data_IF_508960523823
#
_entry.id   IF_508960523823
#
_cell.length_a   1.000
_cell.length_b   1.000
_cell.length_c   1.000
_cell.angle_alpha   90.00
_cell.angle_beta   90.00
_cell.angle_gamma   90.00
#
_symmetry.space_group_name_H-M   'P 1'
#
loop_
_entity.id
_entity.type
_entity.pdbx_description
1 polymer ?
#
# COMPACT_ATOMS: atom_id res chain seq x y z
N UNK A 1 -22.62 44.61 6.98
CA UNK A 1 -23.18 43.37 6.78
C UNK A 1 -23.94 42.35 5.86
N UNK A 2 -22.80 41.19 5.68
CA UNK A 2 -23.66 40.24 4.96
C UNK A 2 -24.94 39.15 5.30
N UNK A 3 -26.25 39.88 4.57
CA UNK A 3 -27.23 38.89 5.73
C UNK A 3 -27.43 37.30 5.23
N UNK A 4 -26.39 36.83 4.85
CA UNK A 4 -26.01 35.36 4.63
C UNK A 4 -25.39 34.14 5.24
N UNK A 5 -24.77 34.59 6.33
CA UNK A 5 -23.66 33.57 7.27
C UNK A 5 -24.95 32.27 7.56
N UNK A 6 -24.58 31.25 7.16
CA UNK A 6 -25.26 30.05 7.38
C UNK A 6 -24.84 30.17 8.98
N UNK A 7 -25.68 30.48 10.10
CA UNK A 7 -25.51 30.15 11.64
C UNK A 7 -25.45 28.41 12.21
N UNK A 8 -24.53 28.30 12.15
CA UNK A 8 -24.17 27.03 12.49
C UNK A 8 -25.10 27.04 14.01
N UNK A 9 -25.54 26.17 14.61
CA UNK A 9 -26.33 26.18 16.35
C UNK A 9 -25.12 25.67 16.89
N UNK A 10 -24.13 25.17 16.48
CA UNK A 10 -22.87 24.56 17.58
C UNK A 10 -22.06 25.36 17.97
N UNK A 11 -21.39 25.15 18.96
CA UNK A 11 -20.03 25.68 19.73
C UNK A 11 -19.12 26.25 18.38
N UNK A 12 -18.51 27.32 17.99
CA UNK A 12 -17.07 26.98 17.01
C UNK A 12 -16.23 26.16 17.32
N UNK A 13 -15.56 25.45 16.45
CA UNK A 13 -14.84 24.34 16.27
C UNK A 13 -13.50 25.20 15.98
N UNK A 14 -12.68 24.75 16.43
CA UNK A 14 -11.42 25.40 16.22
C UNK A 14 -10.79 24.72 14.49
N UNK A 15 -9.66 25.46 14.22
CA UNK A 15 -9.04 25.47 12.43
C UNK A 15 -8.77 24.02 12.06
N UNK A 16 -9.35 22.79 11.47
CA UNK A 16 -8.90 22.18 10.70
C UNK A 16 -8.06 21.55 8.99
N UNK A 17 -7.59 20.77 9.07
CA UNK A 17 -7.19 21.33 7.45
C UNK A 17 -7.73 20.13 6.25
N UNK A 18 -9.58 20.04 6.58
CA UNK A 18 -10.13 19.70 5.76
C UNK A 18 -11.53 20.01 6.00
N UNK A 19 -12.32 20.53 5.34
CA UNK A 19 -13.79 21.09 5.53
C UNK A 19 -14.91 19.98 5.27
N UNK A 20 -15.86 20.83 4.38
CA UNK A 20 -16.80 19.83 3.69
C UNK A 20 -17.24 20.04 2.45
N UNK A 21 -18.25 19.61 1.43
CA UNK A 21 -18.65 19.82 0.19
C UNK A 21 -18.98 21.31 0.11
N UNK A 22 -18.15 21.82 -1.36
CA UNK A 22 -18.08 23.36 -1.18
C UNK A 22 -16.85 24.01 -0.54
N UNK A 23 -16.36 23.24 0.50
CA UNK A 23 -15.34 24.37 1.08
C UNK A 23 -14.43 23.44 1.62
N UNK A 24 -13.54 22.41 1.19
CA UNK A 24 -12.50 21.66 1.66
C UNK A 24 -11.60 21.79 1.89
N UNK A 25 -11.13 23.26 2.03
CA UNK A 25 -9.86 23.72 2.20
C UNK A 25 -8.44 23.36 1.33
N UNK A 26 -8.94 23.17 0.03
CA UNK A 26 -7.78 23.06 -0.80
C UNK A 26 -7.62 24.29 -1.84
N UNK A 27 -6.10 24.29 -2.61
CA UNK A 27 -6.49 25.34 -3.43
C UNK A 27 -6.88 25.91 -4.42
N UNK A 28 -7.71 27.14 -4.53
CA UNK A 28 -8.50 27.36 -5.84
C UNK A 28 -8.23 26.74 -7.19
N UNK A 29 -9.09 25.88 -7.42
CA UNK A 29 -9.17 25.43 -8.83
C UNK A 29 -9.73 26.14 -9.96
N UNK A 30 -9.05 26.33 -11.17
CA UNK A 30 -9.63 27.51 -12.07
C UNK A 30 -9.43 26.26 -13.64
N UNK A 31 -9.95 26.25 -14.68
CA UNK A 31 -9.53 26.25 -15.85
C UNK A 31 -9.31 24.36 -15.77
N UNK A 32 -10.19 23.50 -14.66
CA UNK A 32 -10.17 22.14 -15.17
C UNK A 32 -11.50 21.70 -15.37
N UNK A 33 -11.46 20.66 -16.45
CA UNK A 33 -12.63 20.49 -16.72
C UNK A 33 -12.33 18.76 -16.71
N UNK A 34 -13.66 17.94 -15.97
CA UNK A 34 -13.54 16.69 -15.91
C UNK A 34 -14.63 15.86 -16.66
N UNK A 35 -14.52 14.64 -17.07
CA UNK A 35 -15.39 14.57 -18.49
C UNK A 35 -15.56 13.25 -17.37
N UNK A 36 -16.67 12.36 -17.76
CA UNK A 36 -17.20 10.97 -17.12
C UNK A 36 -18.11 10.35 -17.83
N UNK A 37 -18.47 9.17 -18.11
CA UNK A 37 -19.36 8.81 -18.67
C UNK A 37 -20.21 7.58 -17.62
N UNK A 38 -21.28 7.52 -18.17
CA UNK A 38 -22.20 6.83 -16.78
C UNK A 38 -21.92 5.23 -16.82
N UNK A 39 -21.53 4.61 -15.64
CA UNK A 39 -21.06 3.37 -15.71
C UNK A 39 -21.94 2.67 -16.16
N UNK A 40 -23.31 2.43 -16.70
CA UNK A 40 -24.08 1.85 -17.35
C UNK A 40 -24.23 1.59 -18.67
N UNK A 41 -23.40 2.54 -19.35
CA UNK A 41 -23.04 2.63 -20.61
C UNK A 41 -21.56 2.13 -20.54
N UNK A 42 -20.33 1.29 -19.86
CA UNK A 42 -19.46 0.73 -19.76
C UNK A 42 -19.55 -0.32 -19.52
N UNK A 43 -18.64 -1.54 -19.80
CA UNK A 43 -18.11 -2.50 -19.61
C UNK A 43 -17.44 -2.58 -18.20
N UNK A 44 -17.60 -3.37 -17.00
CA UNK A 44 -16.66 -2.48 -15.51
C UNK A 44 -15.66 -3.49 -15.82
N UNK A 45 -15.99 -4.83 -16.30
CA UNK A 45 -14.05 -5.21 -16.26
C UNK A 45 -13.50 -5.66 -17.30
N UNK A 46 -14.20 -4.63 -18.75
CA UNK A 46 -13.30 -4.71 -19.71
C UNK A 46 -11.71 -4.52 -19.79
N UNK A 47 -10.94 -5.50 -20.14
CA UNK A 47 -9.73 -5.56 -20.33
C UNK A 47 -9.18 -5.52 -19.04
N UNK A 48 -9.55 -6.23 -17.96
CA UNK A 48 -9.28 -6.22 -16.44
C UNK A 48 -7.39 -7.34 -16.40
N UNK A 49 -8.13 -8.66 -17.59
CA UNK A 49 -7.04 -9.11 -17.13
C UNK A 49 -5.91 -9.25 -18.62
N UNK A 50 -6.20 -8.65 -19.34
CA UNK A 50 -5.13 -7.98 -20.11
C UNK A 50 -4.31 -7.21 -20.03
N UNK A 51 -5.11 -6.07 -19.77
CA UNK A 51 -4.60 -4.74 -19.15
C UNK A 51 -3.50 -5.18 -17.32
N UNK A 52 -3.61 -6.35 -16.56
CA UNK A 52 -2.66 -6.47 -15.47
C UNK A 52 -1.87 -7.21 -16.06
N UNK A 53 -1.89 -8.27 -17.23
CA UNK A 53 -0.95 -9.10 -17.65
C UNK A 53 0.08 -8.16 -18.34
N UNK A 54 -0.47 -7.12 -19.09
CA UNK A 54 0.77 -6.88 -19.62
C UNK A 54 1.48 -5.63 -18.87
N UNK A 55 0.57 -4.77 -18.17
CA UNK A 55 1.13 -3.62 -17.09
C UNK A 55 0.81 -4.27 -15.84
N UNK A 56 0.02 -4.60 -14.82
CA UNK A 56 0.28 -5.12 -13.56
C UNK A 56 1.53 -5.66 -13.13
N UNK A 57 2.23 -6.42 -13.75
CA UNK A 57 3.47 -6.99 -13.61
C UNK A 57 4.35 -5.86 -13.39
N UNK A 58 4.57 -5.05 -14.70
CA UNK A 58 5.65 -4.13 -13.90
C UNK A 58 5.13 -3.27 -12.19
N UNK A 59 4.48 -3.52 -12.07
CA UNK A 59 3.91 -2.64 -10.77
C UNK A 59 4.41 -3.44 -9.51
N UNK A 60 4.36 -4.71 -10.02
CA UNK A 60 4.87 -6.14 -8.71
C UNK A 60 6.51 -5.92 -8.89
N UNK A 61 6.67 -5.96 -10.14
CA UNK A 61 8.58 -5.70 -10.26
C UNK A 61 8.97 -4.75 -9.53
N UNK A 62 8.46 -3.37 -10.21
CA UNK A 62 8.93 -2.41 -9.14
C UNK A 62 9.01 -2.29 -7.64
N UNK A 63 8.51 -3.28 -7.38
CA UNK A 63 7.95 -2.83 -5.43
C UNK A 63 8.77 -4.10 -5.06
N UNK A 64 9.25 -5.38 -6.18
CA UNK A 64 9.67 -6.25 -5.69
C UNK A 64 10.98 -6.38 -5.07
N UNK A 65 12.04 -5.42 -5.49
CA UNK A 65 13.05 -5.51 -4.22
C UNK A 65 12.63 -5.02 -2.71
N UNK A 66 12.02 -4.88 -2.59
CA UNK A 66 11.41 -4.10 -1.41
C UNK A 66 11.01 -5.22 -0.24
N UNK A 67 10.79 -5.91 -0.70
CA UNK A 67 10.06 -7.68 -0.31
C UNK A 67 10.55 -8.56 -0.59
N UNK A 68 10.97 -8.74 -1.69
CA UNK A 68 11.75 -10.34 -2.52
C UNK A 68 12.76 -10.22 -1.44
N UNK A 69 13.87 -9.08 -1.19
CA UNK A 69 14.63 -9.20 -0.45
C UNK A 69 14.85 -9.17 1.23
N UNK A 70 14.09 -8.94 1.81
CA UNK A 70 13.80 -9.29 3.09
C UNK A 70 13.07 -10.41 3.55
N UNK A 71 12.07 -10.25 2.74
CA UNK A 71 11.59 -12.17 3.04
C UNK A 71 13.04 -13.19 2.52
N UNK A 72 13.24 -13.28 0.94
CA UNK A 72 14.31 -14.03 0.74
C UNK A 72 15.46 -14.07 2.05
N UNK A 73 16.12 -13.34 2.66
CA UNK A 73 17.27 -13.26 3.12
C UNK A 73 16.96 -13.70 4.82
N UNK A 74 15.26 -13.66 5.06
CA UNK A 74 14.78 -14.14 6.28
C UNK A 74 14.66 -15.50 5.75
N UNK A 75 14.30 -15.83 4.93
CA UNK A 75 13.89 -17.58 4.45
C UNK A 75 15.66 -18.40 4.80
N UNK A 76 16.34 -17.44 4.11
CA UNK A 76 17.94 -18.07 3.90
C UNK A 76 18.39 -18.61 5.12
N UNK A 77 18.10 -17.57 5.92
CA UNK A 77 18.61 -17.09 7.24
C UNK A 77 17.76 -18.52 8.52
N UNK A 78 16.76 -18.59 8.38
CA UNK A 78 15.83 -19.59 8.92
C UNK A 78 16.31 -21.06 8.58
N UNK A 79 16.29 -21.37 7.05
CA UNK A 79 16.93 -22.57 6.43
C UNK A 79 18.07 -22.79 7.09
N UNK A 80 19.10 -21.90 7.08
CA UNK A 80 20.05 -22.10 7.16
C UNK A 80 20.56 -22.64 9.19
N UNK A 81 19.87 -21.78 9.97
CA UNK A 81 19.20 -21.63 11.27
C UNK A 81 19.18 -23.49 11.67
N UNK A 82 18.18 -23.77 10.94
CA UNK A 82 17.04 -25.29 11.16
C UNK A 82 18.19 -26.53 10.54
N UNK A 83 19.06 -26.04 9.61
CA UNK A 83 20.23 -27.10 9.44
C UNK A 83 21.47 -27.58 10.04
N UNK A 84 21.61 -25.58 10.53
CA UNK A 84 22.97 -25.86 11.81
C UNK A 84 22.54 -26.54 13.08
N UNK A 85 21.15 -26.11 13.44
CA UNK A 85 20.68 -27.21 14.63
C UNK A 85 20.63 -28.29 14.59
N UNK A 86 20.24 -29.09 13.62
CA UNK A 86 20.26 -30.65 13.00
C UNK A 86 21.56 -31.09 13.35
N UNK A 87 22.72 -30.20 12.76
CA UNK A 87 24.07 -30.67 12.45
C UNK A 87 24.46 -30.67 14.25
N UNK A 88 24.72 -29.56 14.80
CA UNK A 88 25.05 -29.48 16.04
C UNK A 88 24.10 -30.79 16.88
N UNK A 89 23.28 -31.45 17.11
CA UNK A 89 22.15 -32.21 17.69
C UNK A 89 22.60 -33.79 17.13
N UNK A 90 23.68 -33.95 15.98
CA UNK A 90 24.45 -35.40 15.52
C UNK A 90 25.91 -35.55 15.98
N UNK A 91 26.15 -37.23 16.15
CA UNK A 91 27.61 -37.14 16.69
C UNK A 91 28.42 -36.42 16.07
N UNK A 92 28.63 -36.24 14.35
CA UNK A 92 29.00 -36.03 13.92
C UNK A 92 29.45 -34.38 14.08
N UNK A 93 28.07 -33.68 14.31
CA UNK A 93 28.48 -31.96 14.77
C UNK A 93 28.97 -32.05 16.46
N UNK A 94 29.09 -32.87 17.02
CA UNK A 94 29.75 -33.05 18.70
C UNK A 94 31.19 -33.83 18.26
N UNK A 95 31.41 -34.50 17.58
CA UNK A 95 32.93 -34.68 17.41
C UNK A 95 33.75 -33.74 16.83
N UNK A 96 33.13 -32.31 15.39
CA UNK A 96 33.62 -31.32 14.84
C UNK A 96 33.77 -30.33 16.40
N UNK A 97 33.25 -30.77 17.21
CA UNK A 97 32.89 -29.50 18.65
C UNK A 97 32.15 -28.14 18.50
N UNK A 98 30.73 -28.58 17.58
CA UNK A 98 30.13 -28.07 17.30
C UNK A 98 28.65 -28.19 18.29
N UNK A 99 29.06 -27.86 19.69
CA UNK A 99 28.13 -28.37 20.66
C UNK A 99 27.35 -27.07 20.37
N UNK A 100 26.15 -26.53 21.28
CA UNK A 100 25.66 -25.64 21.97
C UNK A 100 26.89 -25.26 23.01
#
# INVERSE_FOLDING_TARGET
MRPSASVHSGMPTGKTWMGWWGDLGGPKQVGISSYVVSPFRQAPMRGAVSHWVTRGYKRLAQQAMYFAVPIGAGYALISWSIENNHLRNTKKGQAQGLFP
#
